data_IF_477291961518
#
_entry.id   IF_477291961518
#
_cell.length_a   1.000
_cell.length_b   1.000
_cell.length_c   1.000
_cell.angle_alpha   90.00
_cell.angle_beta   90.00
_cell.angle_gamma   90.00
#
_symmetry.space_group_name_H-M   'P 1'
#
loop_
_entity.id
_entity.type
_entity.pdbx_description
1 polymer ?
#
# COMPACT_ATOMS: atom_id res chain seq x y z
N UNK A 1 21.12 -9.51 7.02
CA UNK A 1 20.12 -9.31 6.80
C UNK A 1 19.31 -7.55 7.66
N UNK A 2 19.95 -7.15 8.81
CA UNK A 2 19.53 -6.49 9.53
C UNK A 2 20.34 -4.35 9.14
N UNK A 3 20.59 -4.48 8.23
CA UNK A 3 20.92 -3.14 7.44
C UNK A 3 19.78 -2.53 6.88
N UNK A 4 18.80 -3.38 6.55
CA UNK A 4 17.52 -3.49 5.98
C UNK A 4 16.53 -2.79 6.90
N UNK A 5 16.66 -2.87 8.15
CA UNK A 5 15.54 -2.82 9.51
C UNK A 5 16.11 -1.20 9.71
N UNK A 6 17.81 -1.26 10.21
CA UNK A 6 18.65 -0.26 10.79
C UNK A 6 18.56 0.72 9.79
N UNK A 7 18.24 0.57 8.27
CA UNK A 7 18.16 2.20 7.44
C UNK A 7 16.77 2.66 7.63
N UNK A 8 16.09 1.53 8.09
CA UNK A 8 14.42 1.91 7.68
C UNK A 8 14.21 2.41 9.12
N UNK A 9 14.90 2.22 10.19
CA UNK A 9 14.33 2.84 11.81
C UNK A 9 15.23 3.98 11.66
N UNK A 10 16.15 4.41 11.10
CA UNK A 10 16.70 5.73 11.52
C UNK A 10 16.91 7.12 10.24
N UNK A 11 16.13 6.39 9.32
CA UNK A 11 15.74 7.43 8.38
C UNK A 11 13.77 8.14 8.29
N UNK A 12 12.90 7.08 9.66
CA UNK A 12 11.81 7.15 9.62
C UNK A 12 11.37 7.50 11.18
N UNK A 13 10.91 8.17 11.98
CA UNK A 13 10.63 8.38 13.38
C UNK A 13 9.64 7.17 13.70
N UNK A 14 8.54 6.61 13.13
CA UNK A 14 7.55 5.53 12.53
C UNK A 14 8.04 4.67 11.45
N UNK A 15 8.34 3.03 11.54
CA UNK A 15 8.51 2.30 10.14
C UNK A 15 7.75 1.27 10.69
N UNK A 16 6.29 1.25 9.90
CA UNK A 16 6.32 -0.40 9.80
C UNK A 16 6.98 -1.41 9.21
N UNK A 17 6.89 -3.10 9.62
CA UNK A 17 8.16 -3.53 9.10
C UNK A 17 7.78 -5.17 9.54
N UNK A 18 7.58 -5.52 7.89
CA UNK A 18 7.12 -6.78 8.02
C UNK A 18 8.28 -7.78 8.65
N UNK A 19 8.33 -8.68 9.32
CA UNK A 19 9.40 -10.02 9.60
C UNK A 19 9.52 -10.80 8.70
N UNK A 20 8.36 -11.23 7.94
CA UNK A 20 9.12 -12.28 6.58
C UNK A 20 9.34 -11.29 5.78
N UNK A 21 9.54 -9.97 5.17
CA UNK A 21 10.05 -8.92 4.76
C UNK A 21 11.47 -8.99 4.70
N UNK A 22 11.92 -8.99 6.12
CA UNK A 22 13.24 -8.44 6.61
C UNK A 22 14.37 -10.02 6.66
N UNK A 23 13.64 -11.00 6.60
CA UNK A 23 13.64 -12.49 7.01
C UNK A 23 13.96 -12.52 8.57
N UNK A 24 13.78 -12.08 9.38
CA UNK A 24 14.47 -12.17 11.08
C UNK A 24 13.00 -12.86 11.52
N UNK A 25 14.02 -12.95 12.66
CA UNK A 25 12.83 -13.38 14.28
C UNK A 25 12.32 -12.46 14.37
N UNK A 26 11.42 -12.65 15.47
CA UNK A 26 10.92 -11.71 16.90
C UNK A 26 12.09 -10.95 17.65
N UNK A 27 12.68 -11.76 18.40
CA UNK A 27 13.69 -11.46 18.73
C UNK A 27 14.95 -10.75 18.60
N UNK A 28 15.42 -11.16 17.14
CA UNK A 28 16.38 -10.52 16.35
C UNK A 28 15.78 -9.14 15.90
N UNK A 29 14.53 -8.84 15.62
CA UNK A 29 14.04 -7.50 15.34
C UNK A 29 13.89 -6.65 16.19
N UNK A 30 13.96 -7.35 17.64
CA UNK A 30 14.04 -6.52 19.08
C UNK A 30 14.97 -6.31 19.56
N UNK A 31 16.07 -6.81 19.51
CA UNK A 31 17.43 -6.15 19.60
C UNK A 31 18.03 -5.76 18.63
N UNK A 32 17.94 -5.85 17.68
CA UNK A 32 18.74 -4.17 16.66
C UNK A 32 16.94 -3.17 17.31
N UNK A 33 16.08 -3.29 16.95
CA UNK A 33 15.43 -2.34 17.46
C UNK A 33 15.86 -1.19 18.91
N UNK A 34 16.05 -2.34 19.33
CA UNK A 34 16.60 -1.85 21.22
C UNK A 34 18.01 -1.18 20.76
N UNK A 35 18.79 -1.55 19.90
CA UNK A 35 20.39 -1.31 19.53
C UNK A 35 20.53 0.54 19.19
N UNK A 36 19.03 1.00 18.47
CA UNK A 36 18.98 2.16 17.96
C UNK A 36 17.57 3.08 18.53
N UNK A 37 17.86 2.47 20.03
CA UNK A 37 16.79 3.36 21.07
C UNK A 37 15.49 3.06 21.04
N UNK A 38 14.77 2.60 19.89
CA UNK A 38 13.59 2.22 19.82
C UNK A 38 12.78 1.12 20.00
N UNK A 39 11.72 1.09 20.13
CA UNK A 39 10.87 -0.07 20.45
C UNK A 39 9.53 -0.33 19.88
N UNK A 40 9.38 -1.59 19.50
CA UNK A 40 8.08 -1.93 18.90
C UNK A 40 6.93 -1.53 19.39
N UNK A 41 6.15 -0.86 19.11
CA UNK A 41 4.68 -0.14 19.85
C UNK A 41 3.44 -0.46 19.69
N UNK A 42 3.39 -1.18 18.52
CA UNK A 42 2.48 -1.96 18.04
C UNK A 42 2.79 -3.70 17.32
N UNK A 43 2.27 -4.27 17.13
CA UNK A 43 1.94 -5.49 16.77
C UNK A 43 1.22 -5.72 15.96
N UNK A 44 0.70 -6.33 14.63
CA UNK A 44 -0.29 -7.47 14.05
C UNK A 44 0.72 -8.33 13.82
N UNK A 45 -0.25 -9.80 13.82
CA UNK A 45 -0.35 -11.18 13.98
C UNK A 45 -1.36 -11.68 12.76
N UNK A 46 -0.73 -12.17 11.74
CA UNK A 46 -1.66 -13.60 11.79
C UNK A 46 -0.95 -14.61 10.95
N UNK A 47 -1.71 -15.80 10.22
CA UNK A 47 -1.32 -16.68 9.90
C UNK A 47 -0.12 -16.55 8.17
N UNK A 48 -0.26 -15.44 7.92
CA UNK A 48 0.76 -14.65 6.36
C UNK A 48 1.90 -13.89 6.63
N UNK A 49 1.17 -13.46 8.20
CA UNK A 49 2.83 -12.10 8.30
C UNK A 49 2.51 -11.77 9.75
N UNK A 50 3.78 -11.30 10.12
CA UNK A 50 3.69 -10.25 11.41
C UNK A 50 4.28 -8.68 11.08
N UNK A 51 3.35 -7.81 11.24
CA UNK A 51 3.64 -6.62 11.13
C UNK A 51 4.26 -6.28 12.37
N UNK A 52 5.19 -5.30 12.25
CA UNK A 52 5.67 -4.35 13.67
C UNK A 52 5.99 -3.22 13.25
N UNK A 53 5.05 -2.24 14.62
CA UNK A 53 5.57 -0.85 14.13
C UNK A 53 6.52 -0.42 15.16
N UNK A 54 7.78 0.07 14.29
CA UNK A 54 8.76 0.36 15.49
C UNK A 54 9.01 2.00 15.30
N UNK A 55 8.80 2.74 16.20
CA UNK A 55 9.17 4.09 17.05
C UNK A 55 9.72 4.14 18.46
N UNK A 56 9.68 5.63 18.80
CA UNK A 56 10.38 5.62 19.94
C UNK A 56 9.55 6.03 20.81
N UNK A 57 10.18 5.59 22.33
CA UNK A 57 8.99 5.15 23.17
C UNK A 57 8.02 6.20 23.73
N UNK A 58 6.86 5.14 24.27
CA UNK A 58 5.37 6.02 24.38
C UNK A 58 4.78 6.58 22.95
N UNK A 59 5.35 6.56 21.82
CA UNK A 59 4.67 6.59 20.66
C UNK A 59 3.43 6.25 20.05
N UNK A 60 2.47 6.45 19.47
CA UNK A 60 1.42 6.00 19.20
C UNK A 60 1.14 6.09 17.93
N UNK A 61 0.59 5.10 16.65
CA UNK A 61 0.63 5.01 15.16
C UNK A 61 0.65 6.52 14.96
N UNK A 62 1.30 7.19 14.26
CA UNK A 62 1.04 8.53 13.77
C UNK A 62 0.03 8.88 12.84
N UNK A 63 -0.80 9.16 12.61
CA UNK A 63 -1.89 9.72 11.54
C UNK A 63 -1.03 11.04 10.33
N UNK A 64 -0.78 10.72 9.72
CA UNK A 64 -0.26 11.89 8.53
C UNK A 64 -1.49 11.93 7.43
N UNK A 65 -1.86 13.41 7.86
CA UNK A 65 -2.68 13.69 7.16
C UNK A 65 -2.53 14.40 5.55
N UNK A 66 -2.60 13.87 4.52
CA UNK A 66 -2.41 14.36 3.32
C UNK A 66 -3.15 14.52 2.31
N UNK A 67 -3.26 15.80 2.08
CA UNK A 67 -3.77 16.85 1.19
C UNK A 67 -3.99 15.75 -0.58
N UNK A 68 -2.80 15.36 -0.73
CA UNK A 68 -2.99 14.26 -1.50
C UNK A 68 -2.73 12.85 -1.69
N UNK A 69 -4.02 11.82 -1.71
CA UNK A 69 -3.85 10.93 -2.04
C UNK A 69 -3.39 10.26 -3.11
N UNK A 70 -2.09 9.58 -3.21
CA UNK A 70 -1.70 8.97 -4.68
C UNK A 70 -2.09 7.94 -5.35
N UNK A 71 -3.03 7.19 -4.33
CA UNK A 71 -3.74 6.39 -5.03
C UNK A 71 -5.20 6.87 -5.79
N UNK A 72 -5.44 7.94 -5.43
CA UNK A 72 -6.28 7.98 -6.49
C UNK A 72 -5.53 8.55 -8.08
N UNK A 73 -4.59 9.11 -8.16
CA UNK A 73 -4.08 9.29 -8.97
C UNK A 73 -3.46 8.08 -9.49
N UNK A 74 -2.80 6.99 -8.96
CA UNK A 74 -2.01 5.92 -9.70
C UNK A 74 -3.37 4.85 -10.20
N UNK A 75 -4.75 4.99 -9.31
CA UNK A 75 -5.94 4.29 -9.82
C UNK A 75 -6.72 4.61 -11.14
N UNK A 76 -6.75 5.76 -11.23
CA UNK A 76 -8.14 6.83 -11.82
C UNK A 76 -7.09 7.68 -13.22
N UNK A 77 -5.83 8.33 -12.45
CA UNK A 77 -5.39 9.09 -13.34
C UNK A 77 -4.45 8.46 -14.26
N UNK A 78 -3.54 7.76 -14.19
CA UNK A 78 -2.71 6.79 -15.04
C UNK A 78 -3.09 5.91 -15.61
N UNK A 79 -4.56 5.52 -15.39
CA UNK A 79 -4.73 4.85 -16.45
C UNK A 79 -5.68 5.17 -17.46
N UNK A 80 -6.41 6.25 -16.89
CA UNK A 80 -7.30 7.28 -18.09
C UNK A 80 -6.25 8.08 -18.99
N UNK A 81 -4.82 8.41 -18.74
CA UNK A 81 -3.80 9.20 -19.16
C UNK A 81 -3.00 7.78 -20.24
N UNK A 82 -3.09 6.68 -19.65
CA UNK A 82 -2.51 6.01 -20.42
C UNK A 82 -3.66 5.53 -21.98
N UNK A 83 -4.59 5.24 -21.49
CA UNK A 83 -5.99 4.97 -22.70
C UNK A 83 -5.95 5.75 -23.93
N UNK A 84 -6.01 7.16 -23.20
CA UNK A 84 -6.23 8.50 -23.89
C UNK A 84 -4.68 8.74 -24.99
N UNK A 85 -3.51 8.22 -24.20
CA UNK A 85 -2.33 8.22 -25.39
C UNK A 85 -2.66 7.05 -25.97
N UNK A 86 -2.95 6.08 -25.83
CA UNK A 86 -2.63 4.75 -26.65
C UNK A 86 -4.06 5.46 -27.71
N UNK A 87 -5.29 5.82 -27.59
CA UNK A 87 -6.49 5.79 -28.72
C UNK A 87 -5.96 6.99 -29.59
N UNK A 88 -5.17 8.33 -28.76
CA UNK A 88 -4.39 9.46 -29.43
C UNK A 88 -3.57 8.69 -30.59
N UNK A 89 -2.58 7.71 -30.24
CA UNK A 89 -1.92 7.12 -31.30
C UNK A 89 -1.80 6.53 -32.34
N UNK A 90 -3.16 5.56 -31.47
CA UNK A 90 -3.61 4.20 -32.62
C UNK A 90 -4.50 5.82 -33.62
N UNK A 91 -5.26 6.29 -33.69
CA UNK A 91 -6.10 7.64 -34.36
C UNK A 91 -4.95 7.79 -35.22
N UNK A 92 -3.89 8.40 -34.81
CA UNK A 92 -2.79 9.49 -35.64
C UNK A 92 -2.31 8.66 -36.77
N UNK A 93 -1.97 7.68 -36.11
CA UNK A 93 -1.09 6.32 -36.93
C UNK A 93 -2.09 5.67 -38.26
N UNK A 94 -3.36 5.81 -37.70
CA UNK A 94 -4.02 4.95 -38.68
C UNK A 94 -4.26 6.13 -40.03
N UNK A 95 -4.47 7.31 -39.63
CA UNK A 95 -4.98 8.59 -40.71
C UNK A 95 -3.59 8.47 -41.84
N UNK A 96 -2.45 8.31 -41.25
CA UNK A 96 -0.90 8.05 -41.72
C UNK A 96 -0.35 6.49 -42.45
N UNK A 97 -1.57 5.85 -42.02
CA UNK A 97 -1.65 4.57 -43.35
C UNK A 97 -0.70 3.54 -42.48
N UNK A 98 -0.07 3.71 -41.08
CA UNK A 98 0.83 2.87 -40.05
C UNK A 98 -0.39 2.42 -39.25
N UNK A 99 -1.33 1.79 -39.08
CA UNK A 99 -2.10 0.69 -38.77
C UNK A 99 -1.66 -0.14 -37.80
N UNK A 100 -0.51 -0.43 -38.09
CA UNK A 100 0.26 -1.72 -37.49
C UNK A 100 0.92 -1.25 -35.85
N UNK A 101 1.52 0.34 -36.46
CA UNK A 101 2.33 0.35 -35.18
C UNK A 101 1.25 1.28 -33.72
N UNK A 102 0.24 1.57 -34.93
CA UNK A 102 -1.21 2.07 -34.57
C UNK A 102 -1.23 0.69 -33.49
N UNK A 103 -1.48 -0.15 -33.88
CA UNK A 103 -2.37 -0.96 -32.98
C UNK A 103 -1.28 -1.55 -31.94
N UNK A 104 0.14 -1.71 -31.71
CA UNK A 104 1.16 -1.79 -30.91
C UNK A 104 0.91 -0.53 -29.73
N UNK A 105 0.52 0.67 -30.63
CA UNK A 105 0.48 1.46 -29.16
C UNK A 105 -0.88 1.28 -28.53
N UNK A 106 -1.91 1.20 -28.78
CA UNK A 106 -2.84 0.32 -27.95
C UNK A 106 -2.53 -0.69 -26.88
N UNK A 107 -1.57 -1.50 -27.77
CA UNK A 107 -1.09 -2.76 -27.38
C UNK A 107 -0.87 -2.56 -25.76
N UNK A 108 0.62 -1.42 -26.25
CA UNK A 108 1.24 -1.20 -24.64
C UNK A 108 0.52 -0.24 -23.77
N UNK A 109 -0.20 0.49 -24.48
CA UNK A 109 -1.13 1.22 -23.49
C UNK A 109 -1.72 -0.06 -22.14
N UNK A 110 -2.85 -0.50 -22.71
CA UNK A 110 -2.83 -1.67 -22.34
C UNK A 110 -2.43 -2.28 -21.27
N UNK A 111 -1.37 -2.79 -21.63
CA UNK A 111 -0.11 -3.86 -20.97
C UNK A 111 0.36 -2.51 -19.40
N UNK A 112 0.46 -1.32 -20.16
CA UNK A 112 0.97 -0.34 -19.10
C UNK A 112 0.06 0.02 -17.80
N UNK A 113 -1.59 -0.26 -18.80
CA UNK A 113 -2.55 -0.11 -17.34
C UNK A 113 -2.50 -1.19 -16.70
N UNK A 114 -2.52 -2.43 -17.06
CA UNK A 114 -2.49 -3.65 -16.20
C UNK A 114 -1.37 -3.46 -15.57
N UNK A 115 -0.39 -3.34 -16.05
CA UNK A 115 0.90 -3.06 -15.09
C UNK A 115 0.64 -2.04 -14.12
N UNK A 116 0.05 -0.89 -14.15
CA UNK A 116 -0.04 0.13 -12.90
C UNK A 116 -0.70 -0.62 -12.22
N UNK A 117 -1.80 -1.73 -12.37
CA UNK A 117 -2.57 -2.20 -10.99
C UNK A 117 -2.16 -3.18 -10.65
N UNK A 118 -0.81 -3.67 -10.28
CA UNK A 118 -0.01 -4.14 -10.22
C UNK A 118 0.81 -3.67 -9.45
N UNK A 119 1.32 -2.82 -9.74
CA UNK A 119 2.68 -1.77 -9.68
C UNK A 119 2.78 -1.63 -7.72
N UNK A 120 1.60 -1.80 -6.80
CA UNK A 120 1.90 -2.06 -5.68
C UNK A 120 2.67 -2.94 -5.10
N UNK A 121 1.77 -4.06 -5.67
CA UNK A 121 2.44 -5.15 -5.29
C UNK A 121 3.88 -5.37 -5.11
N UNK A 122 4.51 -4.96 -6.16
CA UNK A 122 5.78 -5.35 -6.50
C UNK A 122 6.54 -4.87 -5.52
N UNK A 123 6.21 -3.71 -4.13
CA UNK A 123 6.71 -3.05 -3.13
C UNK A 123 7.07 -4.11 -2.39
N UNK A 124 8.12 -4.14 -1.72
CA UNK A 124 8.19 -5.02 -0.42
C UNK A 124 6.74 -4.72 0.62
N UNK A 125 6.82 -6.22 1.61
CA UNK A 125 5.50 -5.60 2.24
C UNK A 125 5.45 -4.64 3.20
N UNK A 126 6.46 -4.12 3.80
CA UNK A 126 6.81 -3.10 4.96
C UNK A 126 6.18 -1.41 4.32
N UNK A 127 6.86 -1.64 2.44
CA UNK A 127 6.53 -0.66 2.04
C UNK A 127 5.18 -0.26 1.35
N UNK A 128 4.44 -1.53 1.32
CA UNK A 128 2.53 -1.56 1.06
C UNK A 128 1.82 -1.24 2.48
N UNK A 129 2.52 -1.79 3.51
CA UNK A 129 1.82 -1.27 5.00
C UNK A 129 1.79 -0.63 4.93
N UNK A 130 3.07 0.30 4.88
CA UNK A 130 3.22 2.02 5.31
C UNK A 130 2.44 3.12 3.67
N UNK A 131 2.23 2.72 2.82
CA UNK A 131 1.21 2.84 1.75
C UNK A 131 -0.18 2.44 2.72
N UNK A 132 -0.53 2.00 3.32
CA UNK A 132 -2.20 1.55 3.62
C UNK A 132 -2.18 2.49 5.16
N UNK A 133 -1.09 2.52 5.48
CA UNK A 133 -1.34 3.37 7.09
C UNK A 133 -1.73 4.74 6.51
N UNK A 134 -0.97 4.85 5.09
CA UNK A 134 -1.44 6.72 5.24
C UNK A 134 -2.86 7.01 4.77
N UNK A 135 -3.83 5.80 4.76
CA UNK A 135 -5.51 5.79 4.58
C UNK A 135 -6.30 6.34 5.62
N UNK A 136 -5.37 5.70 6.59
CA UNK A 136 -5.91 6.45 7.82
C UNK A 136 -5.78 7.21 8.46
N UNK A 137 -6.22 8.62 7.37
CA UNK A 137 -5.84 9.62 7.43
C UNK A 137 -6.62 10.63 8.90
N UNK A 138 -7.82 9.86 9.26
CA UNK A 138 -8.31 10.70 10.08
C UNK A 138 -9.89 10.90 9.85
N UNK A 139 -10.38 10.48 8.33
CA UNK A 139 -11.37 10.94 7.87
C UNK A 139 -12.48 9.52 8.58
N UNK A 140 -13.96 10.19 8.77
CA UNK A 140 -14.55 9.56 9.64
C UNK A 140 -15.19 8.06 9.11
N UNK A 141 -14.67 7.96 8.03
CA UNK A 141 -15.09 6.45 6.85
C UNK A 141 -13.81 6.22 6.27
N UNK A 142 -13.24 5.08 6.33
CA UNK A 142 -11.95 4.53 5.42
C UNK A 142 -12.33 3.83 4.59
N UNK A 143 -12.25 3.49 3.11
CA UNK A 143 -12.75 1.74 2.16
C UNK A 143 -10.91 1.60 1.93
N UNK A 144 -10.88 0.12 2.35
CA UNK A 144 -9.70 -0.51 1.74
C UNK A 144 -9.73 -1.74 1.77
N UNK A 145 -8.99 -1.95 0.27
CA UNK A 145 -8.77 -3.02 -0.60
C UNK A 145 -7.83 -3.71 -0.10
N UNK A 146 -7.73 -4.47 0.84
CA UNK A 146 -6.64 -5.43 1.42
C UNK A 146 -5.65 -6.10 0.36
N UNK A 147 -6.66 -6.60 -0.65
CA UNK A 147 -6.07 -7.53 -2.05
C UNK A 147 -4.95 -6.73 -2.82
N UNK A 148 -5.12 -5.01 -2.54
CA UNK A 148 -4.18 -4.27 -3.24
C UNK A 148 -3.00 -4.44 -2.60
N UNK A 149 -2.84 -3.81 -1.76
CA UNK A 149 -1.74 -4.02 -0.61
C UNK A 149 -1.08 -6.00 -0.12
N UNK A 150 -1.61 -7.02 -0.39
CA UNK A 150 -1.49 -8.58 -0.50
C UNK A 150 -1.69 -8.49 0.47
N UNK A 151 -2.28 -7.94 1.69
CA UNK A 151 -2.76 -7.91 3.15
C UNK A 151 -4.25 -9.08 2.99
N UNK A 152 -4.28 -9.64 4.30
CA UNK A 152 -5.01 -10.64 4.81
C UNK A 152 -6.19 -9.35 5.01
N UNK A 153 -7.30 -9.77 5.16
CA UNK A 153 -8.87 -8.36 5.73
C UNK A 153 -8.18 -8.60 7.07
N UNK A 154 -7.69 -9.99 8.04
CA UNK A 154 -7.20 -9.68 9.59
C UNK A 154 -6.52 -8.89 9.91
N UNK A 155 -5.18 -9.01 9.16
CA UNK A 155 -3.78 -7.98 9.41
C UNK A 155 -4.76 -6.46 8.73
N UNK A 156 -5.48 -6.41 7.84
CA UNK A 156 -5.67 -4.76 7.82
C UNK A 156 -7.02 -4.35 8.51
N UNK A 157 -7.29 -5.01 9.44
CA UNK A 157 -8.55 -4.89 10.46
C UNK A 157 -7.67 -4.16 11.82
N UNK A 158 -6.56 -5.36 12.13
CA UNK A 158 -5.95 -4.98 13.06
C UNK A 158 -4.48 -3.53 12.74
N UNK A 159 -4.69 -3.52 11.76
CA UNK A 159 -3.77 -2.29 11.23
C UNK A 159 -4.82 -0.93 11.78
N UNK A 160 -6.08 -1.36 11.28
CA UNK A 160 -7.09 0.10 11.54
C UNK A 160 -7.25 0.21 12.66
N UNK A 161 -7.14 -1.13 13.60
CA UNK A 161 -7.85 -0.62 15.01
C UNK A 161 -6.49 0.04 16.07
N UNK A 162 -4.90 -0.45 15.13
CA UNK A 162 -4.09 0.44 15.19
C UNK A 162 -3.83 1.95 15.26
N UNK A 163 -4.85 2.44 14.28
CA UNK A 163 -5.11 3.78 14.02
C UNK A 163 -6.52 3.92 14.57
N UNK A 164 -7.12 3.69 15.40
CA UNK A 164 -8.54 3.69 16.22
C UNK A 164 -9.61 4.23 15.22
N UNK A 165 -9.54 3.02 14.03
CA UNK A 165 -10.90 2.62 13.54
C UNK A 165 -11.43 1.11 13.98
N UNK A 166 -12.29 1.06 13.77
CA UNK A 166 -13.02 0.09 13.37
C UNK A 166 -14.15 -0.64 12.44
N UNK A 167 -14.20 -1.82 12.20
CA UNK A 167 -14.88 -2.05 11.31
C UNK A 167 -16.14 -2.29 11.28
N UNK A 168 -16.60 -2.03 10.22
CA UNK A 168 -18.33 -1.57 9.48
C UNK A 168 -18.47 -2.63 8.95
N UNK A 169 -18.25 -3.10 7.76
CA UNK A 169 -18.59 -4.07 6.97
C UNK A 169 -17.93 -4.16 5.85
N UNK A 170 -18.35 -5.12 4.73
CA UNK A 170 -17.70 -5.00 3.67
C UNK A 170 -18.59 -4.94 2.16
N UNK A 171 -18.01 -4.76 1.66
CA UNK A 171 -18.43 -4.51 0.28
C UNK A 171 -17.86 -5.28 -1.34
N UNK A 172 -18.37 -6.36 -1.62
CA UNK A 172 -18.23 -6.90 -2.63
C UNK A 172 -17.84 -6.40 -4.23
N UNK A 173 -16.47 -6.36 -4.24
CA UNK A 173 -15.92 -6.03 -5.49
C UNK A 173 -15.50 -7.12 -6.64
N UNK A 174 -16.04 -7.37 -8.24
CA UNK A 174 -16.30 -8.44 -8.71
C UNK A 174 -14.56 -8.23 -9.06
N UNK A 175 -13.93 -7.02 -9.71
CA UNK A 175 -12.73 -7.06 -10.23
C UNK A 175 -11.49 -7.08 -9.30
N UNK A 176 -11.64 -6.81 -7.85
CA UNK A 176 -10.55 -6.68 -6.65
C UNK A 176 -10.81 -7.42 -5.66
N UNK A 177 -11.60 -7.88 -5.31
CA UNK A 177 -12.06 -8.65 -4.01
C UNK A 177 -12.63 -7.75 -2.79
N UNK A 178 -12.78 -8.53 -1.57
CA UNK A 178 -13.71 -7.08 -0.55
C UNK A 178 -13.20 -6.29 -0.39
N UNK A 179 -13.75 -4.88 -0.58
CA UNK A 179 -13.56 -3.63 0.29
C UNK A 179 -14.11 -3.62 1.57
N UNK A 180 -13.07 -3.47 2.63
CA UNK A 180 -13.24 -3.04 3.89
C UNK A 180 -13.73 -2.17 4.04
N UNK A 181 -14.62 -1.80 4.91
CA UNK A 181 -15.31 -0.36 5.32
C UNK A 181 -14.86 -0.60 6.79
N UNK A 182 -14.84 1.06 7.22
CA UNK A 182 -13.56 1.22 8.33
C UNK A 182 -14.44 2.16 8.60
N UNK A 183 -14.70 2.82 10.31
CA UNK A 183 -15.16 3.72 10.57
C UNK A 183 -14.39 4.45 11.57
N UNK A 184 -14.54 5.27 12.45
CA UNK A 184 -14.22 5.85 13.57
C UNK A 184 -15.26 6.64 14.32
N UNK A 185 -15.13 6.14 15.17
CA UNK A 185 -16.51 7.30 16.41
C UNK A 185 -15.77 8.70 16.64
N UNK A 186 -16.40 9.83 16.90
CA UNK A 186 -15.78 10.75 16.98
C UNK A 186 -15.21 11.38 18.40
#
# INVERSE_FOLDING_TARGET
MGHRLANRITTHDQAWVSLRDIGLSRDEADAIVAEYGKQVVWQCTDHTDQLLLIADPGHLPTRKSRWFKPRVVLRYVVPVLYVAIGTAAFITMAQLSYAVYGFHAAAAAVFAVMCSAFAVRLRPMSARVASLTREFDGAPTVRIMASLYGLSPNLATQLAAAHGYHYRGMMTSFVHGPILLYGRDR
#
